data_IF_853347929238
#
_entry.id   IF_853347929238
#
_cell.length_a   1.000
_cell.length_b   1.000
_cell.length_c   1.000
_cell.angle_alpha   90.00
_cell.angle_beta   90.00
_cell.angle_gamma   90.00
#
_symmetry.space_group_name_H-M   'P 1'
#
loop_
_entity.id
_entity.type
_entity.pdbx_description
1 polymer ?
#
# COMPACT_ATOMS: atom_id res chain seq x y z
N UNK A 1 4.03 -2.47 5.67
CA UNK A 1 3.39 -3.53 6.40
C UNK A 1 2.45 -4.70 6.35
N UNK A 2 2.70 -5.75 7.35
CA UNK A 2 1.51 -7.01 6.92
C UNK A 2 1.74 -7.88 8.09
N UNK A 3 -0.11 -8.05 8.21
CA UNK A 3 -0.49 -9.10 9.37
C UNK A 3 -1.12 -9.98 8.69
N UNK A 4 -1.47 -11.14 9.37
CA UNK A 4 -2.84 -12.15 9.36
C UNK A 4 -3.34 -12.10 10.81
N UNK A 5 -4.68 -12.19 10.22
CA UNK A 5 -5.84 -12.16 11.41
C UNK A 5 -6.92 -13.38 11.15
N UNK A 6 -7.36 -14.13 11.92
CA UNK A 6 -8.05 -15.31 11.30
C UNK A 6 -9.57 -14.54 11.23
N UNK A 7 -10.01 -13.73 11.74
CA UNK A 7 -11.41 -12.72 11.63
C UNK A 7 -11.76 -12.16 10.60
N UNK A 8 -10.42 -11.70 9.74
CA UNK A 8 -10.37 -11.04 8.80
C UNK A 8 -10.89 -12.16 7.18
N UNK A 9 -12.22 -11.98 6.69
CA UNK A 9 -12.43 -13.14 5.98
C UNK A 9 -11.53 -12.72 4.33
N UNK A 10 -11.17 -11.69 4.49
CA UNK A 10 -10.91 -11.45 2.62
C UNK A 10 -9.78 -10.71 2.77
N UNK A 11 -8.36 -10.54 2.25
CA UNK A 11 -7.68 -9.45 1.92
C UNK A 11 -7.78 -8.52 1.99
N UNK A 12 -6.90 -7.35 2.56
CA UNK A 12 -7.68 -5.90 3.05
C UNK A 12 -6.53 -4.99 2.82
N UNK A 13 -6.49 -4.01 1.79
CA UNK A 13 -4.97 -3.63 1.53
C UNK A 13 -5.43 -1.68 2.20
N UNK A 14 -4.92 -1.70 2.93
CA UNK A 14 -5.11 -0.48 3.70
C UNK A 14 -4.26 0.77 3.25
N UNK A 15 -4.23 2.13 2.62
CA UNK A 15 -3.83 3.25 2.39
C UNK A 15 -3.89 4.28 3.77
N UNK A 16 -2.91 4.78 4.42
CA UNK A 16 -2.21 5.65 4.89
C UNK A 16 -1.68 6.94 4.43
N UNK A 17 -1.99 8.24 4.86
CA UNK A 17 -1.02 9.03 4.42
C UNK A 17 -1.19 10.02 6.03
N UNK A 18 0.05 9.83 6.79
CA UNK A 18 -0.08 10.76 8.24
C UNK A 18 0.45 12.38 7.77
N UNK A 19 -0.14 12.86 8.75
CA UNK A 19 0.09 14.59 8.31
C UNK A 19 1.72 14.90 9.12
N UNK A 20 2.34 14.06 9.56
CA UNK A 20 4.06 13.98 9.67
C UNK A 20 4.73 12.79 9.86
N UNK A 21 5.32 12.64 8.96
CA UNK A 21 6.33 11.62 8.84
C UNK A 21 6.58 11.39 10.50
N UNK A 22 6.87 9.79 10.49
CA UNK A 22 7.56 9.07 11.40
C UNK A 22 8.78 8.19 11.33
N UNK A 23 9.90 7.72 12.41
CA UNK A 23 10.74 7.04 12.12
C UNK A 23 10.52 5.58 11.83
N UNK A 24 10.44 4.82 11.11
CA UNK A 24 10.07 3.84 10.36
C UNK A 24 11.16 2.53 10.35
N UNK A 25 12.54 3.13 10.77
CA UNK A 25 13.37 2.39 10.03
C UNK A 25 13.89 2.18 8.95
N UNK A 26 13.71 2.84 8.25
CA UNK A 26 13.15 2.83 6.61
C UNK A 26 15.29 2.95 5.85
N UNK A 27 15.51 2.18 5.03
CA UNK A 27 16.70 2.07 4.80
C UNK A 27 17.17 3.29 4.14
N UNK A 28 16.88 4.58 3.67
CA UNK A 28 17.17 5.34 3.22
C UNK A 28 17.30 6.72 4.59
N UNK A 29 16.97 6.18 5.75
CA UNK A 29 16.74 7.03 6.85
C UNK A 29 15.64 8.69 6.88
N UNK A 30 14.71 8.34 5.68
CA UNK A 30 13.76 9.31 6.02
C UNK A 30 12.44 8.89 6.62
N UNK A 31 11.94 10.35 7.24
CA UNK A 31 10.78 9.46 7.79
C UNK A 31 9.44 8.93 6.42
N UNK A 32 9.00 7.98 7.12
CA UNK A 32 7.85 7.69 6.43
C UNK A 32 6.23 8.34 6.84
N UNK A 33 5.75 8.52 5.92
CA UNK A 33 4.28 9.49 5.55
C UNK A 33 3.30 9.06 5.01
N UNK A 34 3.47 7.70 3.67
CA UNK A 34 2.43 6.94 2.88
C UNK A 34 2.63 5.24 3.38
N UNK A 35 1.87 5.02 4.31
CA UNK A 35 1.77 3.30 4.25
C UNK A 35 0.49 2.26 3.32
N UNK A 36 1.42 1.41 2.80
CA UNK A 36 0.46 0.69 2.46
C UNK A 36 0.61 -0.59 3.65
N UNK A 37 -0.66 -0.87 4.39
CA UNK A 37 -0.52 -2.39 4.91
C UNK A 37 -2.01 -3.06 4.61
N UNK A 38 -0.62 -4.60 4.45
CA UNK A 38 -1.42 -5.63 4.07
C UNK A 38 -2.22 -6.46 5.06
N UNK A 39 -3.78 -7.22 5.12
CA UNK A 39 -3.70 -7.68 6.18
C UNK A 39 -4.94 -8.97 5.72
N UNK A 40 -4.52 -9.71 5.93
CA UNK A 40 -4.40 -11.43 5.47
C UNK A 40 -5.48 -12.11 6.49
N UNK A 41 -6.43 -13.05 6.06
CA UNK A 41 -7.26 -13.50 6.55
C UNK A 41 -6.52 -15.36 7.11
N UNK A 42 -7.38 -16.11 6.76
CA UNK A 42 -6.97 -17.66 6.96
C UNK A 42 -6.30 -17.51 5.53
N UNK A 43 -4.51 -18.72 6.44
CA UNK A 43 -3.17 -18.51 5.74
C UNK A 43 -3.29 -19.04 3.72
N UNK A 44 -4.13 -18.04 3.59
CA UNK A 44 -4.38 -18.26 1.99
C UNK A 44 -2.31 -17.52 1.41
N UNK A 45 -0.94 -18.09 1.38
CA UNK A 45 0.03 -17.47 1.60
C UNK A 45 0.16 -17.06 0.50
N UNK A 46 0.06 -17.61 -0.74
CA UNK A 46 0.32 -17.13 -2.07
C UNK A 46 -0.25 -17.01 -2.51
N UNK A 47 -1.93 -15.94 -2.49
CA UNK A 47 -2.65 -15.30 -2.43
C UNK A 47 -1.85 -13.70 -2.07
N UNK A 48 -1.69 -13.68 -0.88
CA UNK A 48 -0.83 -12.39 -0.04
C UNK A 48 0.29 -12.18 -0.81
N UNK A 49 1.15 -12.87 -1.30
CA UNK A 49 2.58 -12.89 -2.10
C UNK A 49 2.25 -12.12 -3.13
N UNK A 50 1.42 -12.73 -3.88
CA UNK A 50 0.63 -11.92 -5.03
C UNK A 50 0.47 -10.85 -5.05
N UNK A 51 -0.45 -10.57 -3.72
CA UNK A 51 -0.87 -9.05 -3.80
C UNK A 51 0.21 -8.00 -3.66
N UNK A 52 1.34 -8.65 -2.64
CA UNK A 52 2.29 -7.96 -1.70
C UNK A 52 3.59 -7.63 -3.23
N UNK A 53 3.30 -8.59 -4.09
CA UNK A 53 4.27 -8.37 -5.38
C UNK A 53 3.76 -6.97 -6.30
N UNK A 54 2.42 -7.63 -6.25
CA UNK A 54 2.08 -6.28 -7.02
C UNK A 54 1.75 -5.20 -6.61
N UNK A 55 1.94 -4.91 -6.02
CA UNK A 55 2.00 -3.73 -5.03
C UNK A 55 3.40 -2.93 -4.81
N UNK A 56 4.31 -4.07 -4.64
CA UNK A 56 5.72 -3.67 -5.13
C UNK A 56 6.16 -3.15 -6.31
N UNK A 57 5.46 -3.72 -7.63
CA UNK A 57 5.34 -3.36 -8.61
C UNK A 57 5.20 -1.81 -8.86
N UNK A 58 3.86 -1.59 -8.66
CA UNK A 58 3.71 -0.46 -8.78
C UNK A 58 3.96 0.89 -7.82
N UNK A 59 4.35 0.21 -6.75
CA UNK A 59 5.03 1.14 -5.68
C UNK A 59 6.54 1.63 -6.39
N UNK A 60 6.90 0.75 -7.73
CA UNK A 60 8.36 1.55 -8.28
C UNK A 60 8.08 2.50 -9.43
N UNK A 61 6.98 2.63 -9.50
CA UNK A 61 6.22 3.82 -10.05
C UNK A 61 6.30 5.15 -9.85
N UNK A 62 7.28 5.78 -10.43
CA UNK A 62 7.14 7.21 -9.55
C UNK A 62 6.31 8.55 -9.71
N UNK A 63 5.66 8.13 -10.96
CA UNK A 63 4.07 9.27 -10.92
C UNK A 63 3.08 8.49 -10.48
N UNK A 64 3.01 7.17 -10.13
CA UNK A 64 1.97 6.37 -8.78
C UNK A 64 2.17 7.22 -7.60
N UNK A 65 3.57 7.31 -7.24
CA UNK A 65 4.08 7.84 -5.69
C UNK A 65 3.69 9.27 -5.60
N UNK A 66 3.84 9.98 -7.20
CA UNK A 66 3.41 11.64 -6.58
C UNK A 66 2.18 12.23 -7.22
N UNK A 67 0.92 11.35 -7.77
CA UNK A 67 0.02 10.86 -7.65
C UNK A 67 -0.37 11.08 -6.04
N UNK A 68 -0.15 10.18 -5.77
CA UNK A 68 -0.03 9.89 -4.12
C UNK A 68 -0.12 10.60 -2.91
N UNK A 69 1.09 11.81 -3.72
CA UNK A 69 0.97 13.30 -2.49
C UNK A 69 -0.15 14.26 -2.77
N UNK A 70 -0.71 14.00 -3.90
CA UNK A 70 -1.70 14.95 -3.90
C UNK A 70 -3.02 14.63 -4.02
N UNK A 71 -3.64 13.17 -3.71
CA UNK A 71 -4.79 13.01 -3.62
C UNK A 71 -5.28 13.53 -2.35
N UNK A 72 -6.18 14.37 -2.64
CA UNK A 72 -6.93 14.71 -1.23
C UNK A 72 -7.99 13.80 -0.94
N UNK A 73 -8.44 12.93 -1.59
CA UNK A 73 -9.52 12.49 -0.89
C UNK A 73 -9.44 10.77 -1.12
N UNK A 74 -10.25 9.78 -0.46
CA UNK A 74 -9.85 8.65 -0.76
C UNK A 74 -10.45 8.08 -2.06
N UNK A 75 -11.12 8.52 -2.81
CA UNK A 75 -11.65 8.27 -4.04
C UNK A 75 -10.42 8.63 -4.60
N UNK A 76 -9.63 9.34 -4.98
CA UNK A 76 -8.47 9.94 -5.71
C UNK A 76 -7.08 8.83 -5.58
N UNK A 77 -6.89 8.76 -4.57
CA UNK A 77 -6.04 7.51 -3.87
C UNK A 77 -6.61 6.16 -4.80
N UNK A 78 -8.19 5.19 -4.82
CA UNK A 78 -8.25 4.35 -5.24
C UNK A 78 -8.37 4.81 -7.07
N UNK A 79 -8.46 5.75 -7.58
CA UNK A 79 -8.22 6.29 -8.61
C UNK A 79 -7.34 5.79 -9.12
N UNK A 80 -6.01 6.31 -8.53
CA UNK A 80 -4.39 6.40 -8.30
C UNK A 80 -4.33 5.13 -8.78
N UNK A 81 -4.94 3.71 -7.72
CA UNK A 81 -4.12 3.14 -7.90
C UNK A 81 -5.00 2.15 -8.82
N UNK A 82 -5.88 2.21 -9.14
CA UNK A 82 -6.85 1.99 -10.79
C UNK A 82 -5.90 2.13 -11.88
N UNK A 83 -5.12 3.30 -12.24
CA UNK A 83 -4.75 3.69 -13.43
C UNK A 83 -3.49 3.22 -13.04
N UNK A 84 -2.67 2.75 -12.15
CA UNK A 84 -1.13 2.35 -11.74
C UNK A 84 -1.31 1.03 -12.39
N UNK A 85 -2.62 0.28 -11.66
CA UNK A 85 -2.85 -1.10 -11.91
C UNK A 85 -2.74 -1.37 -13.74
N UNK A 86 -3.56 -0.47 -14.20
CA UNK A 86 -3.65 -0.76 -15.73
C UNK A 86 -2.35 -0.27 -16.53
N UNK A 87 -1.01 -0.30 -15.92
CA UNK A 87 -0.16 0.18 -17.04
C UNK A 87 0.94 -1.19 -16.50
N UNK A 88 0.70 -1.85 -15.14
CA UNK A 88 1.55 -3.42 -14.69
C UNK A 88 0.50 -4.53 -15.01
#
# INVERSE_FOLDING_TARGET
PHAYFEQIPEPMLIFARLSKGVDFDAPDDRPVDKIFMLLGGKRDHTQHLMIMARLSRMLKDTGFRQTLDTAGQPGAVLDAVRDVESRH
#
